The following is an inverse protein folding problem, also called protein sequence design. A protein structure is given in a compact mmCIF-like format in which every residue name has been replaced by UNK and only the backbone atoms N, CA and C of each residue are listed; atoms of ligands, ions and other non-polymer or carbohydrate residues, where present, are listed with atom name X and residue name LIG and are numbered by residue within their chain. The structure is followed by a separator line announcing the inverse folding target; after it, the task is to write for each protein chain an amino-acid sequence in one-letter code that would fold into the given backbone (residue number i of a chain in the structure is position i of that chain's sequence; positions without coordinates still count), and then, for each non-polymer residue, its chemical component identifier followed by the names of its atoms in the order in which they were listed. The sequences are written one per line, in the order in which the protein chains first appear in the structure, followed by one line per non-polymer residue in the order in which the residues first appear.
data_IF_810503204985
#
_entry.id   IF_810503204985
#
_cell.length_a   1.000
_cell.length_b   1.000
_cell.length_c   1.000
_cell.angle_alpha   90.00
_cell.angle_beta   90.00
_cell.angle_gamma   90.00
#
_symmetry.space_group_name_H-M   'P 1'
#
loop_
_entity.id
_entity.type
_entity.pdbx_description
1 polymer ?
#
# COMPACT_ATOMS: atom_id res chain seq x y z
N UNK A 1 11.10 -39.98 -2.78
CA UNK A 1 10.45 -38.67 -1.56
C UNK A 1 10.21 -38.84 -0.70
N UNK A 2 10.30 -40.00 0.08
CA UNK A 2 9.07 -40.08 1.37
C UNK A 2 10.17 -40.84 2.53
N UNK A 3 11.52 -40.64 2.17
CA UNK A 3 12.08 -41.02 3.51
C UNK A 3 12.68 -39.95 4.58
N UNK A 4 12.79 -38.67 3.77
CA UNK A 4 12.98 -37.41 4.73
C UNK A 4 12.25 -37.30 6.34
N UNK A 5 10.68 -37.60 5.92
CA UNK A 5 9.82 -37.04 7.09
C UNK A 5 9.95 -37.56 8.33
N UNK A 6 10.49 -39.23 8.36
CA UNK A 6 10.48 -39.68 9.48
C UNK A 6 11.94 -39.38 10.55
N UNK A 7 12.46 -38.64 9.71
CA UNK A 7 14.04 -38.36 10.44
C UNK A 7 13.94 -37.12 11.55
N UNK A 8 13.43 -36.45 10.83
CA UNK A 8 13.08 -35.00 11.77
C UNK A 8 12.17 -35.15 12.45
N UNK A 9 10.95 -35.83 12.64
CA UNK A 9 10.08 -36.64 13.58
C UNK A 9 10.84 -37.15 14.85
N UNK A 10 12.15 -37.67 14.44
CA UNK A 10 13.16 -38.39 15.76
C UNK A 10 14.07 -37.14 15.67
N UNK A 11 14.66 -36.48 15.34
CA UNK A 11 15.70 -35.86 15.99
C UNK A 11 14.91 -34.62 17.18
N UNK A 12 13.85 -33.86 17.00
CA UNK A 12 13.48 -33.51 17.64
C UNK A 12 12.73 -34.13 18.84
N UNK A 13 13.17 -35.05 19.32
CA UNK A 13 12.55 -36.24 20.31
C UNK A 13 13.98 -36.80 21.13
N UNK A 14 14.89 -36.61 21.19
CA UNK A 14 16.16 -36.65 21.75
C UNK A 14 16.09 -34.95 22.71
N UNK A 15 16.17 -36.15 24.36
CA UNK A 15 15.90 -34.51 25.47
C UNK A 15 16.82 -33.72 25.48
N UNK A 16 18.32 -34.02 24.54
CA UNK A 16 19.94 -33.60 24.77
C UNK A 16 19.55 -31.97 23.56
N UNK A 17 18.52 -32.49 22.25
CA UNK A 17 18.60 -31.12 21.43
C UNK A 17 17.65 -30.82 21.61
N UNK A 18 16.58 -30.58 22.65
CA UNK A 18 15.64 -29.37 23.20
C UNK A 18 16.62 -28.02 22.91
N UNK A 19 16.08 -27.39 22.15
CA UNK A 19 16.61 -26.11 22.23
C UNK A 19 16.11 -25.25 23.64
N UNK A 20 16.73 -24.36 24.19
CA UNK A 20 16.25 -23.79 25.35
C UNK A 20 15.09 -23.22 25.58
N UNK A 21 14.18 -23.60 26.35
CA UNK A 21 12.93 -23.10 26.53
C UNK A 21 12.87 -21.31 26.19
N UNK A 22 13.60 -20.45 26.07
CA UNK A 22 13.98 -19.11 26.03
C UNK A 22 14.14 -19.05 24.62
N UNK A 23 14.74 -19.67 23.70
CA UNK A 23 14.99 -20.00 22.40
C UNK A 23 13.17 -20.12 21.30
N UNK A 24 12.79 -21.42 22.12
CA UNK A 24 12.07 -21.58 21.63
C UNK A 24 10.54 -20.28 21.88
N UNK A 25 9.89 -19.92 23.11
CA UNK A 25 9.01 -18.48 22.99
C UNK A 25 9.87 -17.68 22.28
N UNK A 26 11.23 -17.05 22.40
CA UNK A 26 12.00 -16.20 21.07
C UNK A 26 11.23 -16.78 19.49
N UNK A 27 11.24 -17.76 19.36
CA UNK A 27 11.08 -17.97 17.86
C UNK A 27 9.89 -17.91 17.75
N UNK A 28 8.75 -18.63 18.40
CA UNK A 28 7.50 -18.58 18.55
C UNK A 28 6.07 -17.21 18.83
N UNK A 29 7.70 -16.07 19.72
CA UNK A 29 7.08 -14.81 19.50
C UNK A 29 7.38 -14.06 17.77
N UNK A 30 8.66 -14.07 17.37
CA UNK A 30 8.98 -13.62 16.34
C UNK A 30 7.83 -13.92 15.15
N UNK A 31 7.37 -15.28 15.21
CA UNK A 31 6.74 -15.89 14.18
C UNK A 31 5.31 -15.31 14.10
N UNK A 32 4.51 -15.33 15.48
CA UNK A 32 3.59 -14.15 15.86
C UNK A 32 3.61 -13.20 15.14
N UNK A 33 4.65 -12.51 15.79
CA UNK A 33 5.17 -11.15 15.52
C UNK A 33 4.58 -10.65 13.89
N UNK A 34 5.09 -11.45 13.21
CA UNK A 34 5.24 -11.56 11.72
C UNK A 34 3.98 -11.61 10.81
N UNK A 35 3.18 -13.15 11.76
CA UNK A 35 2.13 -13.51 11.36
C UNK A 35 0.69 -12.41 11.31
N UNK A 36 1.02 -11.42 13.01
CA UNK A 36 -0.21 -10.54 13.48
C UNK A 36 0.65 -9.38 13.84
N UNK A 37 0.81 -8.59 12.27
CA UNK A 37 1.59 -6.92 11.96
C UNK A 37 0.38 -6.05 12.73
N UNK A 38 0.78 -5.45 13.35
CA UNK A 38 -0.11 -4.42 14.38
C UNK A 38 -0.18 -3.41 13.08
N UNK A 39 -1.50 -2.78 13.18
CA UNK A 39 -2.39 -2.39 12.44
C UNK A 39 -1.32 -0.66 12.13
N UNK A 40 -0.89 -0.07 13.14
CA UNK A 40 -0.11 1.22 12.84
C UNK A 40 1.14 0.87 12.55
N UNK A 41 2.20 0.18 12.66
CA UNK A 41 3.22 -0.50 11.86
C UNK A 41 3.25 -0.68 10.29
N UNK A 42 2.18 -1.09 10.08
CA UNK A 42 1.69 -1.52 8.47
C UNK A 42 1.22 -0.01 7.74
N UNK A 43 0.61 1.05 9.05
CA UNK A 43 0.14 2.30 8.14
C UNK A 43 1.74 2.86 7.79
N UNK A 44 2.20 3.13 9.01
CA UNK A 44 3.44 3.72 9.05
C UNK A 44 4.23 3.17 7.26
N UNK A 45 4.21 2.12 7.58
CA UNK A 45 5.22 1.60 6.45
C UNK A 45 4.47 1.82 4.82
N UNK A 46 3.07 1.62 4.95
CA UNK A 46 2.09 2.38 3.84
C UNK A 46 2.07 3.75 3.52
N UNK A 47 2.38 4.59 4.80
CA UNK A 47 2.84 6.34 4.54
C UNK A 47 3.82 6.19 4.20
N UNK A 48 5.26 5.51 4.25
CA UNK A 48 6.37 5.95 3.76
C UNK A 48 6.60 5.34 2.14
N UNK A 49 5.88 4.65 1.93
CA UNK A 49 5.75 3.79 0.28
C UNK A 49 4.79 5.17 -0.20
N UNK A 50 3.94 5.55 0.18
CA UNK A 50 3.07 6.57 -0.18
C UNK A 50 3.88 7.54 -0.34
N UNK A 51 4.32 8.36 0.57
CA UNK A 51 5.50 9.59 0.08
C UNK A 51 6.21 9.39 -0.71
N UNK A 52 6.92 8.26 -1.20
CA UNK A 52 8.22 8.17 -2.04
C UNK A 52 7.28 8.42 -3.72
N UNK A 53 6.04 7.15 -3.26
CA UNK A 53 5.42 7.15 -4.79
C UNK A 53 4.91 8.92 -4.94
N UNK A 54 4.42 9.47 -3.97
CA UNK A 54 3.73 11.09 -4.42
C UNK A 54 5.04 11.50 -5.31
N UNK A 55 6.30 11.68 -4.59
CA UNK A 55 7.37 12.51 -5.28
C UNK A 55 7.27 12.33 -6.84
N UNK A 56 7.27 10.51 -6.83
CA UNK A 56 7.67 10.11 -7.95
C UNK A 56 6.70 10.23 -8.99
N UNK A 57 4.90 10.05 -8.99
CA UNK A 57 3.44 10.17 -9.39
C UNK A 57 3.50 12.30 -9.34
N UNK A 58 4.41 12.79 -9.14
CA UNK A 58 3.67 14.47 -9.21
C UNK A 58 5.17 14.87 -9.76
N UNK A 59 6.20 14.38 -9.88
CA UNK A 59 7.43 14.52 -11.32
C UNK A 59 7.15 14.08 -12.34
N UNK A 60 5.86 12.69 -12.35
CA UNK A 60 5.45 12.57 -13.92
C UNK A 60 4.35 13.23 -14.01
N UNK A 61 3.08 13.86 -13.30
CA UNK A 61 1.75 14.38 -13.22
C UNK A 61 1.71 15.67 -12.42
N UNK A 62 2.71 16.73 -13.11
CA UNK A 62 2.82 17.84 -11.65
C UNK A 62 1.26 18.51 -11.80
N UNK A 63 0.39 18.05 -10.95
CA UNK A 63 -1.04 18.32 -10.81
C UNK A 63 -0.61 19.52 -10.14
N UNK A 64 0.21 20.06 -9.21
CA UNK A 64 0.25 21.39 -8.37
C UNK A 64 1.73 21.62 -8.98
N UNK A 65 2.27 21.53 -10.32
CA UNK A 65 3.08 22.31 -10.52
C UNK A 65 4.78 21.76 -9.81
N UNK A 66 4.45 20.70 -8.95
CA UNK A 66 5.92 20.08 -8.38
C UNK A 66 6.15 19.34 -9.61
N UNK A 67 7.84 19.32 -9.77
CA UNK A 67 8.21 18.30 -10.90
C UNK A 67 10.24 18.14 -10.27
N UNK A 68 10.02 17.05 -10.12
CA UNK A 68 11.87 16.54 -9.91
C UNK A 68 12.60 17.01 -11.70
N UNK A 69 12.06 16.14 -12.62
CA UNK A 69 12.23 15.97 -13.77
C UNK A 69 11.83 16.37 -14.69
N UNK A 70 12.21 16.34 -15.95
CA UNK A 70 11.98 16.99 -17.45
C UNK A 70 11.24 18.00 -17.33
N UNK A 71 10.70 18.45 -18.81
CA UNK A 71 10.05 20.07 -18.89
C UNK A 71 8.35 20.03 -19.64
N UNK A 72 7.39 20.78 -19.45
CA UNK A 72 6.01 20.40 -20.08
C UNK A 72 5.47 19.89 -18.70
N UNK A 73 4.04 19.51 -19.20
CA UNK A 73 2.94 19.01 -18.59
C UNK A 73 3.08 17.82 -17.95
N UNK A 74 4.03 16.80 -18.57
CA UNK A 74 3.97 15.20 -18.81
C UNK A 74 2.57 14.33 -18.85
N UNK A 75 2.62 13.88 -17.94
CA UNK A 75 1.28 12.67 -18.30
C UNK A 75 -0.31 13.62 -17.95
N UNK A 76 -0.22 14.59 -17.23
CA UNK A 76 -1.31 15.60 -16.96
C UNK A 76 -1.60 16.08 -18.33
N UNK A 77 -0.86 16.47 -19.44
CA UNK A 77 -1.81 16.48 -20.37
C UNK A 77 -2.53 16.12 -20.95
N UNK A 78 -2.61 14.68 -21.26
CA UNK A 78 -3.19 13.55 -21.28
C UNK A 78 -4.44 13.57 -20.54
N UNK A 79 -4.40 13.79 -18.91
CA UNK A 79 -5.56 13.92 -18.44
C UNK A 79 -6.30 14.94 -18.61
N UNK A 80 -5.92 16.15 -19.15
CA UNK A 80 -7.17 17.07 -18.90
C UNK A 80 -7.50 17.16 -20.03
N UNK A 81 -7.20 16.37 -21.67
CA UNK A 81 -8.11 15.53 -22.11
C UNK A 81 -9.56 15.18 -21.95
N UNK A 82 -9.74 14.82 -20.91
CA UNK A 82 -10.84 14.10 -19.80
C UNK A 82 -11.85 15.34 -19.77
N UNK A 83 -11.31 16.73 -19.79
CA UNK A 83 -12.33 17.78 -19.11
C UNK A 83 -11.63 18.38 -17.90
N UNK A 84 -12.65 19.06 -17.03
CA UNK A 84 -12.48 19.65 -15.90
C UNK A 84 -12.95 19.01 -14.87
N UNK A 85 -13.65 17.81 -14.66
CA UNK A 85 -13.91 16.60 -13.68
C UNK A 85 -13.00 15.09 -14.48
N UNK A 86 -12.77 15.03 -15.24
CA UNK A 86 -12.08 13.71 -16.03
C UNK A 86 -10.45 13.95 -15.37
N UNK A 87 -9.79 15.16 -15.47
CA UNK A 87 -8.57 15.45 -15.50
C UNK A 87 -8.41 15.10 -13.82
N UNK A 88 -9.15 15.47 -12.63
CA UNK A 88 -8.55 15.66 -11.20
C UNK A 88 -9.09 14.06 -10.63
N UNK A 89 -10.18 13.07 -11.46
CA UNK A 89 -10.18 12.31 -11.50
C UNK A 89 -9.57 10.79 -11.13
N UNK A 90 -8.64 11.22 -12.98
CA UNK A 90 -7.92 10.41 -13.17
C UNK A 90 -6.21 10.38 -12.11
N UNK A 91 -6.11 12.05 -12.14
CA UNK A 91 -5.11 12.48 -11.01
C UNK A 91 -4.92 11.42 -9.63
N UNK A 92 -6.12 11.31 -9.47
CA UNK A 92 -6.65 10.92 -8.12
C UNK A 92 -6.45 9.35 -8.27
N UNK A 93 -6.85 8.73 -9.48
CA UNK A 93 -7.01 7.48 -9.90
C UNK A 93 -5.21 6.89 -9.86
N UNK A 94 -4.96 7.78 -10.78
CA UNK A 94 -3.38 7.66 -11.02
C UNK A 94 -2.54 7.46 -9.69
N UNK A 95 -2.51 8.58 -8.32
CA UNK A 95 -1.89 8.85 -7.35
C UNK A 95 -1.91 8.17 -6.32
N UNK A 96 -3.42 7.46 -5.97
CA UNK A 96 -3.23 6.73 -5.44
C UNK A 96 -3.23 5.24 -5.54
N UNK A 97 -3.33 4.94 -6.84
CA UNK A 97 -3.50 3.83 -7.56
C UNK A 97 -2.19 3.32 -7.73
N UNK A 98 -0.85 4.24 -7.75
CA UNK A 98 0.14 3.85 -8.29
C UNK A 98 0.88 3.84 -6.29
N UNK A 99 0.35 4.50 -5.66
CA UNK A 99 0.87 4.21 -4.25
C UNK A 99 0.42 2.97 -3.60
N UNK A 100 -0.75 2.53 -3.95
CA UNK A 100 -1.39 0.96 -3.75
C UNK A 100 -0.90 -0.21 -4.53
N UNK A 101 -0.77 0.16 -5.61
CA UNK A 101 0.26 -0.98 -6.67
C UNK A 101 1.75 -1.41 -5.99
N UNK A 102 2.24 -0.08 -5.95
CA UNK A 102 3.72 -0.08 -5.26
C UNK A 102 3.63 -1.01 -4.08
N UNK A 103 2.58 -0.23 -3.11
CA UNK A 103 2.53 -1.06 -1.72
C UNK A 103 2.21 -2.82 -1.88
N UNK A 104 1.46 -3.40 -2.94
CA UNK A 104 1.45 -4.75 -3.09
C UNK A 104 2.17 -4.99 -3.29
N UNK A 105 3.13 -4.61 -3.77
CA UNK A 105 4.50 -5.26 -4.46
C UNK A 105 5.41 -5.78 -3.06
N UNK A 106 5.61 -4.73 -2.40
CA UNK A 106 6.36 -4.66 -0.86
C UNK A 106 5.71 -4.86 0.78
N UNK A 107 4.36 -4.87 0.63
CA UNK A 107 3.87 -5.48 1.98
C UNK A 107 3.32 -6.90 1.50
N UNK A 108 3.70 -7.57 2.32
CA UNK A 108 3.59 -9.28 2.82
C UNK A 108 2.14 -9.37 2.89
N UNK A 109 2.19 -11.05 2.93
CA UNK A 109 0.06 -10.91 3.20
C UNK A 109 -0.35 -11.09 4.56
N UNK A 110 0.23 -11.03 5.55
CA UNK A 110 0.02 -10.81 6.66
C UNK A 110 -0.72 -9.27 6.98
N UNK A 111 0.67 -8.21 6.39
CA UNK A 111 0.45 -6.82 6.46
C UNK A 111 -0.64 -6.31 5.11
N UNK A 112 -1.07 -6.96 4.06
CA UNK A 112 -2.02 -7.05 3.13
C UNK A 112 -3.45 -7.27 3.82
N UNK A 113 -3.49 -8.06 4.67
CA UNK A 113 -4.99 -8.70 5.31
C UNK A 113 -5.31 -7.73 6.21
N UNK A 114 -4.23 -7.08 7.10
CA UNK A 114 -4.41 -6.18 7.99
C UNK A 114 -4.90 -4.91 7.21
N UNK A 115 -4.36 -4.31 6.34
CA UNK A 115 -4.80 -3.02 5.22
C UNK A 115 -6.53 -3.69 4.95
N UNK A 116 -6.81 -4.97 4.47
CA UNK A 116 -7.65 -5.08 4.10
C UNK A 116 -9.07 -4.83 5.32
N UNK A 117 -8.40 -5.68 6.45
CA UNK A 117 -9.65 -5.77 7.54
C UNK A 117 -10.13 -4.05 8.16
N UNK A 118 -9.06 -3.52 7.65
CA UNK A 118 -9.07 -1.90 8.06
C UNK A 118 -9.28 -1.14 6.77
N UNK A 119 -9.99 -1.31 5.46
CA UNK A 119 -10.07 -0.91 4.07
C UNK A 119 -10.41 0.42 4.65
N UNK A 120 -11.51 0.58 4.83
CA UNK A 120 -12.41 1.93 5.34
C UNK A 120 -10.81 3.30 6.00
N UNK A 121 -10.45 2.65 7.08
CA UNK A 121 -9.71 3.68 7.45
C UNK A 121 -8.24 3.89 6.70
N UNK A 122 -7.74 3.20 6.07
CA UNK A 122 -6.64 2.97 5.59
C UNK A 122 -6.83 3.54 4.33
N UNK A 123 -7.75 3.86 3.31
CA UNK A 123 -8.42 4.17 2.02
C UNK A 123 -8.51 6.02 2.76
N UNK A 124 -9.20 6.37 3.94
CA UNK A 124 -9.37 7.79 4.64
C UNK A 124 -8.42 8.08 4.92
N UNK A 125 -7.35 7.64 5.80
CA UNK A 125 -5.91 7.77 5.87
C UNK A 125 -5.34 8.41 5.05
N UNK A 126 -5.28 7.68 3.77
CA UNK A 126 -3.54 7.97 2.26
C UNK A 126 -4.89 9.17 1.94
N UNK A 127 -5.95 9.14 1.72
CA UNK A 127 -7.00 10.60 0.32
C UNK A 127 -6.93 11.76 1.98
N UNK A 128 -7.12 11.27 3.18
CA UNK A 128 -6.80 12.61 4.13
C UNK A 128 -5.45 13.16 4.53
N UNK A 129 -4.64 12.81 4.20
CA UNK A 129 -3.17 12.51 4.19
C UNK A 129 -2.73 13.36 2.60
N UNK A 130 -3.17 12.64 1.70
CA UNK A 130 -3.09 13.58 0.28
C UNK A 130 -3.56 15.16 0.23
N UNK A 131 -4.86 15.06 0.66
CA UNK A 131 -5.79 15.95 0.75
C UNK A 131 -4.97 16.90 1.83
N UNK A 132 -4.55 17.07 2.70
CA UNK A 132 -4.04 17.79 3.77
C UNK A 132 -2.64 18.37 3.27
N UNK A 133 -2.07 17.24 2.44
CA UNK A 133 -0.97 17.69 1.70
C UNK A 133 -1.06 19.00 0.31
N UNK A 134 -1.95 17.99 -0.28
CA UNK A 134 -2.13 19.19 -1.70
C UNK A 134 -2.45 20.80 -0.66
N UNK A 135 -3.31 20.72 0.20
CA UNK A 135 -3.64 22.10 0.61
C UNK A 135 -2.60 22.93 1.10
N UNK A 136 -1.88 22.31 1.42
CA UNK A 136 -0.46 22.86 1.96
C UNK A 136 0.50 23.17 0.93
N UNK A 137 0.89 22.49 -0.09
CA UNK A 137 1.39 22.95 -1.17
C UNK A 137 0.26 24.11 -1.90
N UNK A 138 -0.75 24.17 -2.36
CA UNK A 138 -1.13 24.88 -3.12
C UNK A 138 -2.25 25.55 -2.35
N UNK A 139 -2.23 26.94 -1.79
CA UNK A 139 -3.07 27.84 -1.14
C UNK A 139 -4.64 27.63 -1.53
N UNK A 140 -5.02 28.15 -2.63
CA UNK A 140 -6.19 27.76 -3.92
C UNK A 140 -6.89 26.61 -4.31
N UNK A 141 -6.96 25.41 -3.09
CA UNK A 141 -7.12 23.93 -3.55
C UNK A 141 -8.65 24.17 -3.79
N UNK A 142 -8.91 23.93 -4.62
CA UNK A 142 -10.81 24.33 -4.99
C UNK A 142 -11.79 22.77 -4.72
N UNK A 143 -12.83 23.15 -4.51
CA UNK A 143 -13.13 22.22 -3.79
C UNK A 143 -14.12 21.05 -4.63
N UNK A 144 -14.49 21.54 -6.01
CA UNK A 144 -14.38 20.95 -7.18
C UNK A 144 -13.43 19.79 -7.47
N UNK A 145 -12.15 20.50 -7.46
CA UNK A 145 -11.29 19.63 -7.77
C UNK A 145 -10.80 18.56 -7.10
N UNK A 146 -10.97 19.24 -5.80
CA UNK A 146 -11.32 18.36 -4.49
C UNK A 146 -12.31 16.92 -4.88
N UNK A 147 -13.12 17.22 -5.15
CA UNK A 147 -14.84 16.16 -4.70
C UNK A 147 -14.18 15.13 -6.25
N UNK A 148 -13.74 15.79 -7.74
CA UNK A 148 -13.43 14.71 -8.45
C UNK A 148 -12.47 14.18 -8.15
N UNK A 149 -11.05 14.40 -7.75
CA UNK A 149 -10.06 14.11 -7.07
C UNK A 149 -9.91 12.62 -6.18
N UNK A 150 -11.10 12.89 -5.22
CA UNK A 150 -11.47 11.98 -4.18
C UNK A 150 -11.92 11.03 -4.72
N UNK A 151 -13.33 10.97 -6.05
CA UNK A 151 -13.46 10.04 -6.28
C UNK A 151 -12.66 8.98 -7.16
N UNK A 152 -12.04 9.68 -8.02
CA UNK A 152 -11.34 8.60 -8.46
C UNK A 152 -10.13 8.06 -7.64
N UNK A 153 -9.65 8.87 -6.86
CA UNK A 153 -8.50 8.43 -5.25
C UNK A 153 -8.80 7.18 -4.70
N UNK A 154 -10.63 7.52 -4.08
CA UNK A 154 -11.26 6.08 -3.90
C UNK A 154 -11.90 4.76 -4.87
N UNK A 155 -12.09 5.27 -5.94
CA UNK A 155 -12.63 4.03 -7.13
C UNK A 155 -11.07 3.35 -7.22
N UNK A 156 -9.56 4.15 -7.52
CA UNK A 156 -8.83 3.28 -7.84
C UNK A 156 -8.14 2.24 -6.35
N UNK A 157 -8.37 3.31 -4.93
CA UNK A 157 -8.35 2.53 -4.03
C UNK A 157 -9.08 1.20 -3.16
N UNK A 158 -10.70 1.15 -3.71
CA UNK A 158 -11.30 -0.01 -3.84
C UNK A 158 -11.07 -0.71 -4.92
N UNK A 159 -11.03 -0.46 -6.00
CA UNK A 159 -10.70 -1.62 -6.96
C UNK A 159 -8.64 -2.22 -6.67
N UNK A 160 -8.25 -1.44 -6.52
CA UNK A 160 -6.66 -2.15 -6.26
C UNK A 160 -6.88 -3.08 -4.60
N UNK A 161 -7.40 -2.62 -3.36
CA UNK A 161 -7.38 -3.61 -2.48
C UNK A 161 -8.27 -4.75 -3.25
N UNK A 162 -9.35 -4.97 -3.97
CA UNK A 162 -10.11 -5.73 -4.14
C UNK A 162 -9.14 -7.08 -5.44
N UNK A 163 -8.89 -6.01 -6.28
CA UNK A 163 -8.20 -6.80 -7.69
C UNK A 163 -6.73 -8.08 -6.85
N UNK A 164 -6.30 -6.99 -6.17
CA UNK A 164 -4.88 -7.23 -5.67
C UNK A 164 -5.23 -8.89 -4.65
N UNK A 165 -5.60 -8.80 -3.85
CA UNK A 165 -6.31 -9.83 -3.28
C UNK A 165 -6.47 -10.92 -3.36
N UNK A 166 -7.61 -10.69 -4.90
CA UNK A 166 -8.27 -11.32 -6.15
C UNK A 166 -6.97 -12.63 -6.43
N UNK A 167 -5.85 -11.79 -6.86
CA UNK A 167 -5.05 -12.19 -7.55
C UNK A 167 -3.72 -12.96 -7.21
N UNK A 168 -3.82 -12.44 -5.68
CA UNK A 168 -2.73 -12.72 -5.41
C UNK A 168 -2.75 -13.56 -4.13
N UNK A 169 -3.97 -13.55 -3.78
CA UNK A 169 -4.56 -14.72 -2.37
C UNK A 169 -5.27 -15.16 -2.70
N UNK A 170 -6.61 -15.28 -3.18
CA UNK A 170 -7.38 -16.44 -3.54
C UNK A 170 -6.75 -17.40 -4.39
N UNK A 171 -5.90 -17.39 -5.31
CA UNK A 171 -5.47 -18.59 -6.19
C UNK A 171 -4.09 -19.36 -5.35
N UNK A 172 -4.01 -19.09 -3.81
CA UNK A 172 -2.90 -19.30 -3.14
C UNK A 172 -3.74 -20.43 -2.12
N UNK A 173 -4.83 -20.90 -2.41
CA UNK A 173 -5.59 -21.41 -1.58
C UNK A 173 -6.23 -22.47 -2.23
#
# INVERSE_FOLDING_TARGET
MKHDWHEFGNEARNPTDRAPARLGEAIVGAVRAELEPSYARVLAKLGIIHAVVSIGTLSVCPQFGFRLFGEGMGIMEAFMRLGAFGCPAACGIFYVGTSLALAATVLTRPEWRTIRSHRSLTLTAIVLLSLGFFRIMDGEFFLEFSLAWLLGALAAGGLLLEGVWRLRYERAT
#
